data_IF_610474908968
#
_entry.id   IF_610474908968
#
_cell.length_a   1.000
_cell.length_b   1.000
_cell.length_c   1.000
_cell.angle_alpha   90.00
_cell.angle_beta   90.00
_cell.angle_gamma   90.00
#
_symmetry.space_group_name_H-M   'P 1'
#
loop_
_entity.id
_entity.type
_entity.pdbx_description
1 polymer ?
#
# COMPACT_ATOMS: atom_id res chain seq x y z
N UNK A 1 3.56 -12.23 16.77
CA UNK A 1 4.39 -11.09 16.66
C UNK A 1 3.50 -10.19 17.32
N UNK A 2 3.62 -9.33 18.58
CA UNK A 2 3.11 -8.20 18.67
C UNK A 2 3.07 -7.06 17.82
N UNK A 3 2.78 -6.12 16.97
CA UNK A 3 2.90 -4.97 16.00
C UNK A 3 2.20 -3.83 17.09
N UNK A 4 3.22 -2.84 16.86
CA UNK A 4 2.95 -1.67 18.03
C UNK A 4 2.14 -0.79 17.04
N UNK A 5 1.14 -0.54 16.97
CA UNK A 5 0.82 0.75 16.34
C UNK A 5 1.57 1.98 16.43
N UNK A 6 2.04 2.30 17.44
CA UNK A 6 2.38 3.69 17.86
C UNK A 6 4.08 3.73 17.03
N UNK A 7 4.58 2.36 17.25
CA UNK A 7 5.82 2.40 16.43
C UNK A 7 5.34 2.40 14.97
N UNK A 8 4.42 1.88 14.37
CA UNK A 8 4.21 1.94 13.13
C UNK A 8 4.02 3.97 12.56
N UNK A 9 3.40 4.33 13.63
CA UNK A 9 3.15 6.12 12.97
C UNK A 9 4.30 6.94 13.32
N UNK A 10 5.35 6.39 14.54
CA UNK A 10 6.14 7.20 15.03
C UNK A 10 7.33 6.93 13.44
N UNK A 11 7.39 5.83 12.76
CA UNK A 11 8.35 5.54 11.54
C UNK A 11 7.71 6.47 10.85
N UNK A 12 6.40 6.25 10.27
CA UNK A 12 5.21 7.15 9.40
C UNK A 12 6.05 8.44 9.53
N UNK A 13 6.12 9.14 10.81
CA UNK A 13 5.92 10.80 10.92
C UNK A 13 7.35 10.89 10.87
N UNK A 14 9.09 10.25 11.54
CA UNK A 14 9.80 10.28 11.06
C UNK A 14 10.58 10.35 9.24
N UNK A 15 9.85 9.82 8.53
CA UNK A 15 10.16 9.41 7.50
C UNK A 15 9.29 10.65 6.28
N UNK A 16 7.89 11.01 7.10
CA UNK A 16 7.18 11.84 6.05
C UNK A 16 7.61 13.62 6.08
N UNK A 17 8.26 13.52 7.39
CA UNK A 17 9.04 15.33 7.73
C UNK A 17 7.93 15.83 8.06
N UNK A 18 6.97 16.34 7.72
CA UNK A 18 6.18 17.67 7.30
C UNK A 18 4.75 17.77 7.64
N UNK A 19 3.84 16.83 7.25
CA UNK A 19 2.29 16.80 7.37
C UNK A 19 1.85 15.78 6.71
N UNK A 20 1.99 15.19 7.95
CA UNK A 20 1.24 13.88 7.88
C UNK A 20 -0.37 13.44 7.93
N UNK A 21 -1.06 13.87 9.14
CA UNK A 21 -1.94 13.39 9.65
C UNK A 21 -3.16 13.03 9.19
N UNK A 22 -3.64 14.38 8.00
CA UNK A 22 -5.01 14.47 8.08
C UNK A 22 -5.31 13.89 7.07
N UNK A 23 -4.68 12.83 6.03
CA UNK A 23 -4.93 11.47 5.18
C UNK A 23 -4.54 10.51 5.81
N UNK A 24 -3.95 10.15 7.22
CA UNK A 24 -4.41 8.63 8.03
C UNK A 24 -5.50 8.33 8.03
N UNK A 25 -5.69 6.76 7.61
CA UNK A 25 -7.10 6.21 7.79
C UNK A 25 -7.78 6.81 9.19
N UNK A 26 -8.74 7.31 8.93
CA UNK A 26 -9.26 7.68 9.97
C UNK A 26 -10.23 5.83 10.92
N UNK A 27 -10.28 5.27 10.05
CA UNK A 27 -10.98 4.29 10.53
C UNK A 27 -10.19 3.41 10.94
N UNK A 28 -10.56 2.58 12.12
CA UNK A 28 -9.86 1.41 12.52
C UNK A 28 -9.61 0.03 11.22
N UNK A 29 -8.27 0.02 11.33
CA UNK A 29 -8.03 -1.03 10.10
C UNK A 29 -7.43 -2.09 11.21
N UNK A 30 -7.88 -3.30 11.62
CA UNK A 30 -6.90 -3.93 12.49
C UNK A 30 -5.37 -4.62 12.06
N UNK A 31 -5.45 -4.82 10.60
CA UNK A 31 -4.33 -5.55 9.68
C UNK A 31 -3.12 -4.42 10.04
N UNK A 32 -3.39 -3.28 9.60
CA UNK A 32 -2.82 -2.22 8.95
C UNK A 32 -1.42 -2.09 9.50
N UNK A 33 -0.87 -2.62 11.29
CA UNK A 33 0.31 -2.56 11.69
C UNK A 33 1.04 -3.84 11.17
N UNK A 34 0.10 -4.63 10.51
CA UNK A 34 1.19 -5.80 10.01
C UNK A 34 1.39 -5.47 8.38
N UNK A 35 0.86 -4.73 8.14
CA UNK A 35 1.18 -4.02 6.75
C UNK A 35 2.33 -3.23 6.78
N UNK A 36 2.43 -2.21 7.93
CA UNK A 36 3.66 -1.62 8.24
C UNK A 36 4.76 -2.33 8.31
N UNK A 37 5.08 -3.68 9.16
CA UNK A 37 5.70 -4.46 9.49
C UNK A 37 6.55 -5.27 8.38
N UNK A 38 5.75 -5.58 7.56
CA UNK A 38 6.00 -6.32 6.41
C UNK A 38 6.91 -5.84 5.13
N UNK A 39 5.85 -4.15 5.21
CA UNK A 39 6.63 -3.48 3.93
C UNK A 39 7.76 -2.89 4.53
N UNK A 40 7.95 -2.63 5.59
CA UNK A 40 9.72 -2.39 6.25
C UNK A 40 10.21 -3.32 5.63
N UNK A 41 9.96 -4.41 5.79
CA UNK A 41 11.49 -5.25 5.51
C UNK A 41 11.69 -5.60 3.54
N UNK A 42 10.77 -4.80 3.37
CA UNK A 42 10.69 -4.58 1.81
C UNK A 42 12.07 -3.39 1.05
N UNK A 43 12.83 -3.63 0.18
CA UNK A 43 14.42 -2.51 0.32
C UNK A 43 14.37 -2.52 -0.75
N UNK A 44 15.02 -1.55 -1.71
CA UNK A 44 15.86 -0.85 -2.78
C UNK A 44 16.96 -0.13 -2.92
N UNK A 45 17.68 -0.02 -3.13
CA UNK A 45 18.85 0.54 -3.26
C UNK A 45 18.91 1.55 -4.86
N UNK A 46 18.13 0.79 -6.02
CA UNK A 46 18.50 0.75 -7.29
C UNK A 46 17.53 2.05 -7.73
N UNK A 47 18.00 3.27 -8.07
CA UNK A 47 17.29 4.22 -8.06
C UNK A 47 16.72 4.20 -9.74
N UNK A 48 15.25 4.71 -9.92
CA UNK A 48 14.50 4.87 -10.96
C UNK A 48 13.27 5.41 -10.90
N UNK A 49 11.87 5.08 -11.45
CA UNK A 49 11.01 5.86 -11.55
C UNK A 49 9.79 5.08 -11.21
N UNK A 50 10.04 3.53 -11.16
CA UNK A 50 8.86 2.81 -10.03
C UNK A 50 8.48 3.03 -8.61
N UNK A 51 7.40 3.28 -8.42
CA UNK A 51 6.66 3.70 -6.97
C UNK A 51 5.78 2.03 -6.58
N UNK A 52 5.61 2.12 -5.31
CA UNK A 52 5.17 0.95 -5.50
C UNK A 52 3.98 1.60 -4.35
N UNK A 53 2.95 1.01 -4.48
CA UNK A 53 1.39 1.68 -3.89
C UNK A 53 0.67 0.75 -3.56
N UNK A 54 0.15 1.20 -1.88
CA UNK A 54 -1.16 0.18 -1.56
C UNK A 54 -2.33 0.79 -1.84
N UNK A 55 -3.24 0.14 -2.03
CA UNK A 55 -5.05 0.83 -1.92
C UNK A 55 -5.54 -0.37 -0.96
N UNK A 56 -6.24 0.83 0.33
CA UNK A 56 -7.38 0.35 0.99
C UNK A 56 -8.75 -0.34 0.40
N UNK A 57 -9.15 -1.74 0.26
CA UNK A 57 -10.47 -2.05 -0.33
C UNK A 57 -11.44 -2.09 0.78
N UNK A 58 -12.31 -2.17 0.00
CA UNK A 58 -14.09 -2.53 0.60
C UNK A 58 -14.27 -3.60 0.09
N UNK A 59 -14.58 -4.54 1.14
CA UNK A 59 -15.48 -5.90 1.16
C UNK A 59 -16.70 -5.71 2.07
N UNK A 60 -16.96 -4.68 3.05
CA UNK A 60 -17.84 -5.33 3.88
C UNK A 60 -18.97 -5.12 3.13
N UNK A 61 -19.26 -5.23 1.72
CA UNK A 61 -20.80 -5.97 1.56
C UNK A 61 -20.59 -7.27 1.06
N UNK A 62 -19.69 -8.07 1.67
CA UNK A 62 -19.32 -9.54 1.65
C UNK A 62 -19.47 -9.77 3.17
N UNK A 63 -18.48 -9.88 3.66
CA UNK A 63 -18.06 -10.54 5.17
C UNK A 63 -17.37 -8.95 6.32
N UNK A 64 -18.03 -8.06 5.84
CA UNK A 64 -17.67 -6.77 6.64
C UNK A 64 -15.48 -6.14 6.70
N UNK A 65 -15.31 -6.94 5.94
CA UNK A 65 -13.55 -6.83 6.23
C UNK A 65 -13.48 -6.06 5.12
N UNK A 66 -11.79 -5.49 5.15
CA UNK A 66 -11.44 -4.94 4.39
C UNK A 66 -10.17 -5.57 3.58
N UNK A 67 -9.77 -5.17 2.24
CA UNK A 67 -8.51 -5.93 1.51
C UNK A 67 -7.33 -4.73 1.27
N UNK A 68 -6.60 -5.45 0.42
CA UNK A 68 -5.47 -4.68 0.24
C UNK A 68 -5.11 -4.82 -1.13
N UNK A 69 -4.92 -4.16 -2.30
CA UNK A 69 -4.40 -3.94 -3.71
C UNK A 69 -3.09 -3.57 -3.76
N UNK A 70 -2.21 -4.21 -3.93
CA UNK A 70 -0.89 -3.57 -4.25
C UNK A 70 -0.22 -3.68 -5.81
N UNK A 71 0.44 -2.84 -5.76
CA UNK A 71 0.71 -2.17 -7.26
C UNK A 71 1.93 -1.67 -7.54
N UNK A 72 2.07 -1.52 -8.34
CA UNK A 72 3.25 -0.53 -9.39
C UNK A 72 2.90 0.81 -10.34
N UNK A 73 3.70 2.10 -10.58
CA UNK A 73 3.03 2.73 -10.92
C UNK A 73 4.62 3.68 -11.46
N UNK A 74 4.58 4.55 -12.86
CA UNK A 74 5.64 5.73 -12.81
C UNK A 74 5.17 6.83 -12.32
N UNK A 75 3.69 6.80 -11.78
CA UNK A 75 2.87 7.70 -11.25
C UNK A 75 3.11 7.50 -9.50
N UNK A 76 2.52 9.02 -9.14
CA UNK A 76 2.98 8.58 -7.73
C UNK A 76 1.66 8.13 -7.61
N UNK A 77 1.48 7.25 -6.40
CA UNK A 77 0.33 6.80 -5.80
C UNK A 77 -0.95 7.45 -5.38
N UNK A 78 -0.40 8.78 -5.34
CA UNK A 78 -2.06 9.60 -5.55
C UNK A 78 -2.59 9.59 -7.00
N UNK A 79 -1.48 9.85 -8.15
CA UNK A 79 -1.96 9.98 -9.47
C UNK A 79 -2.41 8.66 -9.82
N UNK A 80 -1.86 7.80 -9.58
CA UNK A 80 -2.45 6.28 -10.07
C UNK A 80 -3.36 6.19 -9.30
N UNK A 81 -3.97 6.24 -8.09
CA UNK A 81 -5.27 5.89 -7.35
C UNK A 81 -6.19 6.81 -8.15
N UNK A 82 -5.86 7.94 -8.82
CA UNK A 82 -6.93 8.50 -9.50
C UNK A 82 -7.52 8.32 -10.87
N UNK A 83 -6.31 7.42 -11.41
CA UNK A 83 -6.26 7.43 -12.53
C UNK A 83 -7.23 5.79 -12.61
N UNK A 84 -7.08 5.11 -11.51
CA UNK A 84 -7.90 3.56 -11.34
C UNK A 84 -9.20 4.24 -11.43
N UNK A 85 -9.70 4.76 -10.27
CA UNK A 85 -10.88 5.86 -9.81
C UNK A 85 -11.58 6.31 -11.34
N UNK A 86 -11.04 6.80 -12.04
CA UNK A 86 -11.28 7.63 -13.21
C UNK A 86 -11.71 5.90 -14.31
N UNK A 87 -11.15 4.82 -14.46
CA UNK A 87 -10.88 3.81 -15.63
C UNK A 87 -10.38 3.80 -16.08
N UNK A 88 -8.74 4.63 -15.63
CA UNK A 88 -7.95 4.26 -16.82
C UNK A 88 -7.08 3.25 -16.69
N UNK A 89 -6.96 2.70 -17.23
CA UNK A 89 -6.13 1.02 -17.22
C UNK A 89 -6.68 0.69 -16.09
N UNK A 90 -7.55 0.71 -15.57
CA UNK A 90 -8.00 0.96 -13.90
C UNK A 90 -7.95 -1.27 -13.59
N UNK A 91 -7.35 -1.31 -12.24
CA UNK A 91 -7.52 -2.79 -11.76
C UNK A 91 -8.99 -2.57 -11.66
N UNK A 92 -9.87 -3.67 -11.70
CA UNK A 92 -11.35 -3.55 -11.38
C UNK A 92 -11.17 -3.94 -10.02
N UNK A 93 -10.78 -4.35 -9.06
CA UNK A 93 -10.82 -4.50 -7.46
C UNK A 93 -10.83 -3.18 -6.81
N UNK A 94 -9.53 -2.28 -7.91
CA UNK A 94 -9.34 -0.59 -7.11
C UNK A 94 -10.31 -0.08 -7.35
N UNK A 95 -10.96 0.17 -8.70
CA UNK A 95 -12.24 0.77 -9.70
C UNK A 95 -13.58 0.60 -8.91
N UNK A 96 -13.78 -0.54 -8.26
CA UNK A 96 -15.33 -1.04 -7.64
C UNK A 96 -14.91 -0.57 -5.60
N UNK A 97 -13.99 -1.28 -5.23
CA UNK A 97 -13.44 -1.35 -3.98
C UNK A 97 -12.74 -0.55 -3.53
N UNK A 98 -11.91 0.59 -4.22
CA UNK A 98 -10.75 1.46 -3.72
C UNK A 98 -11.34 2.46 -3.14
N UNK A 99 -10.93 3.05 -1.49
CA UNK A 99 -11.60 3.10 -0.88
C UNK A 99 -10.49 4.88 -0.61
N UNK A 100 -9.14 4.23 -0.94
CA UNK A 100 -8.49 5.48 -0.32
C UNK A 100 -6.66 4.50 -0.22
N UNK A 101 -5.41 5.33 -0.71
CA UNK A 101 -4.32 5.04 -0.82
C UNK A 101 -3.42 4.98 0.45
N UNK A 102 -3.39 3.72 1.11
CA UNK A 102 -2.01 3.68 2.47
C UNK A 102 -0.72 4.02 1.82
N UNK A 103 -0.73 5.17 2.21
CA UNK A 103 0.56 6.10 1.48
C UNK A 103 1.58 5.42 2.62
N UNK A 104 1.25 5.24 3.88
CA UNK A 104 2.62 5.28 5.20
C UNK A 104 3.74 3.99 4.78
N UNK A 105 2.94 3.00 4.51
CA UNK A 105 3.66 1.51 4.51
C UNK A 105 4.89 1.48 3.35
N UNK A 106 4.49 2.21 2.27
CA UNK A 106 5.24 2.34 1.01
C UNK A 106 6.00 3.43 0.56
N UNK A 107 6.18 4.42 1.92
CA UNK A 107 6.58 5.53 1.21
C UNK A 107 8.55 5.52 1.00
N UNK A 108 9.02 4.47 1.31
CA UNK A 108 10.07 4.00 1.37
C UNK A 108 10.51 3.39 -0.06
N UNK A 109 9.43 2.98 -0.65
CA UNK A 109 9.43 2.47 -1.80
C UNK A 109 8.95 2.76 -2.87
N UNK A 110 9.55 3.97 -3.48
CA UNK A 110 9.00 5.40 -4.07
C UNK A 110 10.60 5.77 -5.08
N UNK A 111 10.40 5.62 -6.27
CA UNK A 111 11.70 5.98 -7.34
C UNK A 111 12.40 4.73 -7.38
N UNK A 112 12.35 3.61 -7.87
CA UNK A 112 12.88 2.40 -7.67
C UNK A 112 13.25 2.24 -9.19
N UNK A 113 14.16 0.80 -9.36
CA UNK A 113 14.14 0.75 -10.20
C UNK A 113 12.88 -0.02 -10.82
N UNK A 114 12.54 -0.11 -12.48
CA UNK A 114 11.42 -0.94 -12.75
C UNK A 114 11.56 -2.44 -11.89
N UNK A 115 12.41 -3.06 -12.86
CA UNK A 115 13.00 -4.34 -12.09
C UNK A 115 12.68 -4.84 -10.78
N UNK A 116 13.27 -4.02 -9.75
CA UNK A 116 13.29 -3.90 -8.30
C UNK A 116 11.50 -3.74 -7.88
N UNK A 117 10.84 -2.67 -8.41
CA UNK A 117 9.83 -2.34 -8.15
C UNK A 117 8.87 -3.90 -8.38
N UNK A 118 9.19 -4.38 -9.71
CA UNK A 118 8.49 -5.70 -10.12
C UNK A 118 8.46 -6.73 -9.19
N UNK A 119 9.62 -7.15 -8.73
CA UNK A 119 9.81 -8.06 -7.69
C UNK A 119 9.57 -7.47 -6.11
N UNK A 120 9.17 -6.54 -5.71
CA UNK A 120 9.19 -6.12 -4.82
C UNK A 120 7.15 -5.90 -4.65
N UNK A 121 6.69 -5.39 -5.63
CA UNK A 121 5.37 -5.59 -5.81
C UNK A 121 4.42 -7.31 -5.34
N UNK A 122 5.62 -8.11 -6.58
CA UNK A 122 4.93 -9.61 -6.03
C UNK A 122 5.67 -10.19 -4.82
N UNK A 123 6.43 -10.03 -4.42
CA UNK A 123 7.03 -10.45 -3.10
C UNK A 123 5.94 -9.93 -2.04
N UNK A 124 5.96 -8.72 -1.91
CA UNK A 124 5.19 -7.75 -0.84
C UNK A 124 3.53 -8.71 -0.80
N UNK A 125 2.71 -8.64 -2.20
CA UNK A 125 1.78 -9.12 -2.14
C UNK A 125 1.61 -10.61 -1.34
N UNK A 126 2.84 -11.52 -2.13
CA UNK A 126 2.45 -12.69 -1.59
C UNK A 126 2.58 -12.66 0.34
N UNK A 127 3.46 -11.99 0.45
CA UNK A 127 4.15 -11.70 1.90
C UNK A 127 2.77 -11.60 2.76
N UNK A 128 1.91 -10.26 2.28
CA UNK A 128 0.92 -10.17 3.04
C UNK A 128 -0.05 -10.71 3.07
N UNK A 129 -0.32 -11.77 1.77
CA UNK A 129 -1.40 -12.86 1.67
C UNK A 129 -1.04 -14.16 2.45
N UNK A 130 0.27 -13.98 2.76
CA UNK A 130 0.62 -14.83 3.66
C UNK A 130 0.17 -15.12 5.44
N UNK A 131 0.51 -14.13 5.46
CA UNK A 131 0.26 -12.97 6.98
C UNK A 131 -1.85 -13.00 6.94
N UNK A 132 -2.30 -13.82 6.16
CA UNK A 132 -3.84 -13.34 5.94
C UNK A 132 -4.79 -12.76 5.25
N UNK A 133 -3.92 -11.62 4.85
CA UNK A 133 -4.16 -10.62 4.51
C UNK A 133 -5.84 -10.68 3.58
N UNK A 134 -6.52 -10.50 2.72
CA UNK A 134 -7.13 -10.03 1.21
C UNK A 134 -6.26 -9.83 0.51
N UNK A 135 -5.68 -9.93 -0.81
CA UNK A 135 -4.93 -9.55 -1.08
C UNK A 135 -4.85 -9.42 -2.75
N UNK A 136 -4.59 -8.25 -3.38
CA UNK A 136 -5.46 -8.43 -4.74
C UNK A 136 -4.08 -7.65 -5.72
N UNK A 137 -4.00 -7.36 -6.80
CA UNK A 137 -2.66 -7.30 -7.67
C UNK A 137 -1.52 -7.85 -7.39
N UNK A 138 -0.33 -7.34 -7.38
CA UNK A 138 0.90 -8.08 -7.40
C UNK A 138 1.75 -8.57 -7.99
N UNK A 139 0.97 -8.39 -9.96
CA UNK A 139 1.58 -9.35 -10.87
C UNK A 139 2.64 -8.25 -11.59
#
# INVERSE_FOLDING_TARGET
MSINIERALERLWARAAVSVPEWLPMRYIEWLPIVYDIALEFRSIDKGRSNIYLVLLDYQDRDGAYGVYVGMSKYSPAQRFDQHKAGIRAAGSVLKRGIEVLTGPTLHLQYIKRSEASRIEEELALALASAGLRVMGGH
#
